data_IF_527006501029
#
_entry.id   IF_527006501029
#
_cell.length_a   1.000
_cell.length_b   1.000
_cell.length_c   1.000
_cell.angle_alpha   90.00
_cell.angle_beta   90.00
_cell.angle_gamma   90.00
#
_symmetry.space_group_name_H-M   'P 1'
#
loop_
_entity.id
_entity.type
_entity.pdbx_description
1 polymer ?
#
# COMPACT_ATOMS: atom_id res chain seq x y z
N UNK A 1 -1.20 -1.12 8.39
CA UNK A 1 -2.36 -1.23 8.53
C UNK A 1 -2.04 -3.13 8.14
N UNK A 2 -3.07 -3.92 9.27
CA UNK A 2 -2.43 -5.30 9.27
C UNK A 2 -2.34 -6.04 7.93
N UNK A 3 -2.99 -5.81 6.85
CA UNK A 3 -2.73 -6.06 5.48
C UNK A 3 -1.61 -6.30 5.17
N UNK A 4 -0.76 -5.06 5.09
CA UNK A 4 0.75 -5.04 4.10
C UNK A 4 1.62 -5.59 5.24
N UNK A 5 1.24 -5.78 6.44
CA UNK A 5 2.40 -6.46 7.41
C UNK A 5 2.33 -8.10 7.43
N UNK A 6 1.13 -8.53 7.08
CA UNK A 6 0.51 -10.02 6.64
C UNK A 6 1.32 -10.33 5.56
N UNK A 7 1.82 -9.68 4.51
CA UNK A 7 2.10 -10.13 3.33
C UNK A 7 3.55 -9.65 3.13
N UNK A 8 4.32 -9.04 3.67
CA UNK A 8 5.49 -8.21 4.06
C UNK A 8 6.46 -8.86 5.35
N UNK A 9 5.30 -8.88 6.17
CA UNK A 9 5.94 -8.94 7.43
C UNK A 9 5.83 -7.66 8.33
N UNK A 10 6.01 -7.53 9.06
CA UNK A 10 6.17 -5.59 10.17
C UNK A 10 7.38 -6.07 11.00
N UNK A 11 6.84 -4.90 11.76
CA UNK A 11 8.03 -4.28 12.72
C UNK A 11 9.33 -3.47 12.17
N UNK A 12 9.88 -2.94 13.24
CA UNK A 12 11.15 -2.13 12.58
C UNK A 12 12.21 -2.56 13.77
N UNK A 13 12.08 -3.70 14.81
CA UNK A 13 12.95 -3.52 15.86
C UNK A 13 13.20 -2.63 17.00
N UNK A 14 11.98 -1.78 17.02
CA UNK A 14 12.14 -0.47 17.83
C UNK A 14 10.44 0.14 17.99
N UNK A 15 9.91 1.14 17.49
CA UNK A 15 8.88 1.54 18.19
C UNK A 15 7.64 0.87 17.42
N UNK A 16 7.93 -0.35 16.16
CA UNK A 16 6.46 -0.83 15.68
C UNK A 16 7.04 -2.04 15.90
N UNK A 17 7.52 -2.51 17.01
CA UNK A 17 8.15 -3.60 17.58
C UNK A 17 8.97 -4.10 16.92
N UNK A 18 9.27 -6.09 17.51
CA UNK A 18 10.11 -6.68 16.64
C UNK A 18 9.69 -6.99 15.02
N UNK A 19 10.85 -7.28 14.36
CA UNK A 19 10.83 -8.06 12.64
C UNK A 19 9.87 -9.01 12.93
N UNK A 20 9.11 -9.29 12.17
CA UNK A 20 8.28 -10.27 12.29
C UNK A 20 8.23 -11.08 10.68
N UNK A 21 8.22 -12.21 10.38
CA UNK A 21 7.91 -12.71 9.31
C UNK A 21 6.24 -12.58 8.35
N UNK A 22 6.34 -12.62 7.61
CA UNK A 22 4.66 -12.49 6.46
C UNK A 22 3.93 -13.49 7.39
N UNK A 23 2.84 -13.48 7.73
CA UNK A 23 1.81 -13.89 8.33
C UNK A 23 1.08 -15.01 7.07
N UNK A 24 1.38 -14.68 5.93
CA UNK A 24 0.96 -15.67 4.69
C UNK A 24 1.90 -16.17 4.32
N UNK A 25 1.84 -17.17 4.16
CA UNK A 25 3.13 -18.31 3.55
C UNK A 25 3.03 -18.16 2.57
N UNK A 26 4.01 -18.70 1.78
CA UNK A 26 4.29 -18.21 0.65
C UNK A 26 3.56 -19.04 -0.60
N UNK A 27 3.11 -20.00 -0.58
CA UNK A 27 1.93 -21.16 -1.41
C UNK A 27 0.61 -20.02 -1.54
N UNK A 28 0.45 -19.93 -0.17
CA UNK A 28 -0.89 -18.74 -0.53
C UNK A 28 -0.55 -17.43 -0.84
N UNK A 29 0.73 -16.42 -1.01
CA UNK A 29 1.04 -15.53 -1.12
C UNK A 29 1.60 -15.39 -2.32
N UNK A 30 1.63 -16.83 -3.25
CA UNK A 30 2.20 -16.95 -4.79
C UNK A 30 0.80 -17.12 -5.41
N UNK A 31 -0.36 -16.47 -4.91
CA UNK A 31 -1.85 -16.78 -5.34
C UNK A 31 -2.62 -15.23 -5.53
N UNK A 32 -1.33 -14.24 -4.98
CA UNK A 32 -2.01 -13.23 -5.14
C UNK A 32 -1.34 -12.36 -6.13
N UNK A 33 -2.25 -12.17 -6.85
CA UNK A 33 -1.98 -11.52 -8.36
C UNK A 33 -1.97 -9.84 -8.05
N UNK A 34 -2.77 -9.56 -7.27
CA UNK A 34 -2.38 -7.39 -6.80
C UNK A 34 -2.75 -7.44 -5.36
N UNK A 35 -2.30 -6.41 -4.71
CA UNK A 35 -2.79 -5.63 -3.74
C UNK A 35 -2.96 -4.54 -4.00
N UNK A 36 -3.99 -4.04 -2.95
CA UNK A 36 -4.51 -2.16 -3.57
C UNK A 36 -4.48 -1.92 -2.11
N UNK A 37 -4.20 -0.95 -1.43
CA UNK A 37 -3.92 0.15 -0.65
C UNK A 37 -4.43 1.60 -0.71
N UNK A 38 -5.31 2.25 -0.50
CA UNK A 38 -5.79 3.43 -0.01
C UNK A 38 -5.62 3.97 1.34
N UNK A 39 -4.65 4.89 1.51
CA UNK A 39 -4.84 6.10 2.47
C UNK A 39 -4.10 4.88 3.82
N UNK A 40 -2.73 4.14 3.70
CA UNK A 40 -2.51 3.14 4.18
C UNK A 40 -1.70 4.01 5.51
N UNK A 41 -1.96 3.90 6.54
CA UNK A 41 -1.39 4.40 7.32
C UNK A 41 -0.16 4.46 7.95
N UNK A 42 0.15 3.07 7.42
CA UNK A 42 1.62 2.79 7.50
C UNK A 42 2.49 3.02 5.83
N UNK A 43 1.73 4.27 5.57
CA UNK A 43 2.56 4.77 4.43
C UNK A 43 3.71 5.24 4.59
N UNK A 44 5.13 4.88 3.84
CA UNK A 44 6.57 5.12 3.94
C UNK A 44 6.96 5.76 2.56
N UNK A 45 7.45 6.81 3.11
CA UNK A 45 7.80 7.94 1.37
C UNK A 45 9.11 6.82 0.75
N UNK A 46 8.86 7.60 -0.66
CA UNK A 46 10.26 6.32 -1.61
C UNK A 46 10.32 5.04 -1.32
N UNK A 47 8.99 4.32 -1.49
CA UNK A 47 9.29 2.96 -1.42
C UNK A 47 8.87 2.30 -2.67
N UNK A 48 9.25 1.27 -2.95
CA UNK A 48 8.95 0.85 -4.02
C UNK A 48 7.55 0.91 -4.71
N UNK A 49 6.66 0.38 -4.26
CA UNK A 49 4.81 -0.11 -3.63
C UNK A 49 4.48 1.14 -3.83
N UNK A 50 4.73 2.65 -3.69
CA UNK A 50 3.87 3.54 -3.66
C UNK A 50 3.23 3.86 -4.93
N UNK A 51 2.21 4.32 -4.93
CA UNK A 51 1.75 4.77 -6.22
C UNK A 51 0.92 6.09 -5.99
N UNK A 52 1.63 7.88 -6.83
CA UNK A 52 0.73 9.02 -6.21
C UNK A 52 2.14 9.78 -6.52
N UNK A 53 2.06 10.82 -5.91
CA UNK A 53 2.91 11.86 -5.98
C UNK A 53 4.59 11.87 -4.71
N UNK A 54 3.66 11.09 -4.04
CA UNK A 54 5.59 10.25 -3.60
C UNK A 54 6.21 9.41 -4.13
N UNK A 55 7.10 9.23 -4.94
CA UNK A 55 7.50 8.47 -6.56
C UNK A 55 8.06 7.03 -5.23
N UNK A 56 7.43 5.96 -6.37
CA UNK A 56 7.81 4.87 -5.44
C UNK A 56 8.04 3.84 -6.90
N UNK A 57 8.66 2.97 -7.24
CA UNK A 57 8.83 1.93 -8.73
C UNK A 57 8.32 0.50 -7.88
N UNK A 58 7.44 -0.18 -8.30
CA UNK A 58 6.40 -0.80 -7.59
C UNK A 58 6.84 -2.22 -7.06
N UNK A 59 6.65 -3.08 -6.17
CA UNK A 59 6.90 -4.21 -6.03
C UNK A 59 5.83 -4.97 -6.88
N UNK A 60 5.90 -5.76 -7.42
CA UNK A 60 5.25 -6.01 -9.01
C UNK A 60 4.09 -6.63 -8.48
N UNK A 61 3.33 -6.48 -7.44
CA UNK A 61 1.69 -6.51 -7.30
C UNK A 61 1.08 -6.27 -6.03
N UNK A 62 2.28 -4.81 -5.35
CA UNK A 62 1.52 -3.92 -4.65
C UNK A 62 1.54 -2.44 -4.82
N UNK A 63 0.44 -1.64 -4.75
CA UNK A 63 0.22 -0.57 -5.51
C UNK A 63 -0.49 0.08 -4.06
N UNK A 64 0.04 1.17 -3.27
CA UNK A 64 0.06 1.88 -1.65
C UNK A 64 -0.20 3.19 -2.59
N UNK A 65 -1.06 3.61 -2.42
CA UNK A 65 -1.93 5.07 -2.84
C UNK A 65 -2.08 5.93 -1.42
N UNK A 66 -1.33 6.79 -1.75
CA UNK A 66 -1.38 8.51 -0.76
C UNK A 66 -0.66 9.56 -1.06
N UNK A 67 -2.15 10.18 -1.22
CA UNK A 67 -2.14 11.76 -1.88
C UNK A 67 -1.94 12.61 -0.77
N UNK A 68 -1.04 13.69 -1.39
CA UNK A 68 -0.17 14.97 -0.65
C UNK A 68 -1.71 15.38 0.83
N UNK A 69 -0.93 15.57 1.51
CA UNK A 69 -1.55 15.82 2.77
C UNK A 69 -2.83 15.49 3.74
N UNK A 70 -2.68 14.00 2.84
CA UNK A 70 -4.05 13.24 3.65
C UNK A 70 -3.48 12.84 5.04
N UNK A 71 -4.46 13.43 5.85
CA UNK A 71 -3.69 13.92 7.14
C UNK A 71 -4.20 12.21 7.86
N UNK A 72 -3.79 10.91 7.12
CA UNK A 72 -4.07 9.65 7.81
C UNK A 72 -2.44 9.02 7.22
N UNK A 73 -1.86 8.45 5.51
CA UNK A 73 -1.24 8.04 5.48
C UNK A 73 0.04 9.75 5.11
N UNK A 74 0.00 10.85 4.94
CA UNK A 74 0.95 11.43 4.87
C UNK A 74 1.04 12.01 6.79
N UNK A 75 2.30 11.85 6.78
CA UNK A 75 2.47 12.26 8.13
C UNK A 75 2.37 13.28 8.71
N UNK A 76 2.78 14.44 7.68
CA UNK A 76 2.65 15.59 7.51
C UNK A 76 1.38 16.34 6.91
N UNK A 77 0.48 15.53 6.75
CA UNK A 77 -0.93 15.95 5.93
C UNK A 77 -2.09 15.99 7.50
N UNK A 78 -2.79 17.09 7.08
CA UNK A 78 -4.35 17.53 7.84
C UNK A 78 -5.16 17.48 6.89
N UNK A 79 -5.63 16.91 5.68
CA UNK A 79 -6.69 16.79 4.98
C UNK A 79 -7.20 15.52 4.89
N UNK A 80 -8.15 15.22 6.24
CA UNK A 80 -9.20 14.23 5.83
C UNK A 80 -10.15 13.87 4.60
N UNK A 81 -10.46 14.99 4.03
CA UNK A 81 -11.07 14.97 2.69
C UNK A 81 -10.36 14.04 1.36
N UNK A 82 -9.10 14.46 1.66
CA UNK A 82 -8.19 13.59 0.67
C UNK A 82 -8.14 12.21 0.93
N UNK A 83 -8.62 11.51 2.37
CA UNK A 83 -8.37 10.46 2.89
C UNK A 83 -9.73 9.67 2.61
N UNK A 84 -10.69 10.69 2.15
CA UNK A 84 -11.90 9.74 1.89
C UNK A 84 -11.88 9.92 0.43
N UNK A 85 -11.75 10.24 -0.47
CA UNK A 85 -11.37 10.33 -1.64
C UNK A 85 -10.97 9.34 -2.98
N UNK A 86 -10.33 8.43 -2.37
CA UNK A 86 -9.14 7.59 -3.26
C UNK A 86 -10.31 6.89 -4.38
N UNK A 87 -11.17 6.10 -3.56
CA UNK A 87 -12.18 5.88 -4.54
C UNK A 87 -12.46 6.34 -6.07
N UNK A 88 -12.90 7.59 -5.52
CA UNK A 88 -13.24 8.65 -6.58
C UNK A 88 -12.14 8.94 -7.57
N UNK A 89 -11.03 9.17 -6.72
CA UNK A 89 -9.51 9.50 -7.79
C UNK A 89 -9.08 8.34 -8.51
N UNK A 90 -8.83 7.49 -8.16
CA UNK A 90 -8.02 6.55 -8.02
C UNK A 90 -8.84 5.18 -8.71
N UNK A 91 -9.80 4.66 -8.58
CA UNK A 91 -10.89 3.28 -9.06
C UNK A 91 -10.89 3.30 -10.21
N UNK A 92 -11.04 4.06 -11.09
CA UNK A 92 -10.49 3.35 -12.53
C UNK A 92 -9.36 3.28 -12.88
N UNK A 93 -8.28 3.75 -12.54
CA UNK A 93 -6.85 3.77 -12.37
C UNK A 93 -6.46 2.25 -11.67
N UNK A 94 -6.63 2.21 -10.32
CA UNK A 94 -6.58 0.68 -10.01
C UNK A 94 -7.13 -0.57 -10.42
N UNK A 95 -8.36 -0.38 -10.86
CA UNK A 95 -8.78 -1.39 -11.54
C UNK A 95 -8.26 -1.60 -13.06
N UNK A 96 -7.88 -0.50 -13.69
CA UNK A 96 -6.82 -1.29 -14.79
C UNK A 96 -5.96 -1.51 -14.28
N UNK A 97 -5.28 -1.72 -13.62
CA UNK A 97 -3.75 -2.32 -13.00
C UNK A 97 -4.10 -3.78 -12.86
N UNK A 98 -5.32 -3.53 -11.75
CA UNK A 98 -5.29 -5.24 -11.35
C UNK A 98 -5.62 -5.99 -12.47
N UNK A 99 -6.70 -5.90 -13.41
CA UNK A 99 -6.61 -6.27 -14.45
C UNK A 99 -5.54 -6.51 -15.25
N UNK A 100 -4.64 -5.59 -15.36
CA UNK A 100 -3.50 -6.28 -16.27
C UNK A 100 -2.74 -7.28 -15.03
N UNK A 101 -2.88 -7.21 -14.40
CA UNK A 101 -2.19 -8.26 -13.28
C UNK A 101 -2.91 -9.94 -13.06
N UNK A 102 -4.21 -9.73 -13.11
CA UNK A 102 -5.16 -10.78 -13.94
C UNK A 102 -4.19 -12.03 -15.26
N UNK A 103 -3.91 -10.98 -16.36
CA UNK A 103 -3.88 -11.49 -17.58
C UNK A 103 -2.42 -11.95 -17.55
N UNK A 104 -1.39 -11.64 -16.44
CA UNK A 104 0.22 -12.61 -16.87
C UNK A 104 -0.18 -14.30 -15.92
#
# INVERSE_FOLDING_TARGET
MVVSDMLAGGGDNGTLGNINAPAVDPETGSHIAAVLLYGDPRHMPNQTYNVGDVTATGADRLHDYCDDKDGVCDAAGTNLSAHLAYATIWDKVAATWVESMMQK
#
